data_IF_019034962976
#
_entry.id   IF_019034962976
#
_cell.length_a   1.000
_cell.length_b   1.000
_cell.length_c   1.000
_cell.angle_alpha   90.00
_cell.angle_beta   90.00
_cell.angle_gamma   90.00
#
_symmetry.space_group_name_H-M   'P 1'
#
loop_
_entity.id
_entity.type
_entity.pdbx_description
1 polymer ?
#
# COMPACT_ATOMS: atom_id res chain seq x y z
N UNK A 1 16.77 -12.95 -25.65
CA UNK A 1 17.17 -12.28 -24.46
C UNK A 1 16.90 -11.14 -24.10
N UNK A 2 15.92 -11.10 -22.92
CA UNK A 2 15.23 -10.07 -22.24
C UNK A 2 16.07 -9.45 -21.40
N UNK A 3 16.63 -8.37 -21.45
CA UNK A 3 17.73 -7.60 -20.93
C UNK A 3 16.84 -7.75 -19.96
N UNK A 4 17.58 -7.88 -18.46
CA UNK A 4 17.09 -7.64 -17.61
C UNK A 4 17.55 -6.16 -17.01
N UNK A 5 16.54 -5.65 -16.31
CA UNK A 5 16.45 -4.14 -16.02
C UNK A 5 17.34 -3.85 -15.22
N UNK A 6 18.85 -3.35 -15.90
CA UNK A 6 20.04 -2.56 -15.18
C UNK A 6 19.51 -1.53 -13.86
N UNK A 7 18.42 -0.99 -13.80
CA UNK A 7 17.96 0.31 -12.53
C UNK A 7 17.55 -0.29 -11.72
N UNK A 8 17.53 -2.28 -11.90
CA UNK A 8 16.60 -3.14 -10.52
C UNK A 8 18.31 -3.88 -9.89
N UNK A 9 17.77 -3.92 -8.06
CA UNK A 9 18.17 -4.66 -7.47
C UNK A 9 18.09 -5.86 -8.03
N UNK A 10 19.15 -7.11 -8.28
CA UNK A 10 19.28 -8.27 -9.01
C UNK A 10 18.53 -9.14 -7.21
N UNK A 11 18.15 -9.55 -7.90
CA UNK A 11 17.37 -11.22 -6.82
C UNK A 11 17.17 -10.73 -5.75
N UNK A 12 15.44 -9.46 -5.74
CA UNK A 12 14.85 -9.11 -5.03
C UNK A 12 13.76 -9.19 -5.55
N UNK A 13 12.67 -9.62 -4.52
CA UNK A 13 11.29 -10.09 -4.62
C UNK A 13 10.88 -8.73 -4.31
N UNK A 14 10.06 -7.66 -5.01
CA UNK A 14 8.89 -6.85 -4.10
C UNK A 14 8.39 -7.45 -3.77
N UNK A 15 7.84 -6.55 -2.28
CA UNK A 15 6.75 -6.20 -1.36
C UNK A 15 5.85 -5.17 -1.15
N UNK A 16 4.60 -5.43 -1.13
CA UNK A 16 3.67 -4.04 -0.85
C UNK A 16 3.63 -3.87 0.77
N UNK A 17 3.41 -2.96 1.41
CA UNK A 17 2.74 -2.53 2.93
C UNK A 17 1.62 -1.54 2.30
N UNK A 18 0.86 -1.90 2.59
CA UNK A 18 -0.74 -0.82 3.60
C UNK A 18 -0.23 -0.63 4.81
N UNK A 19 -0.52 0.47 4.99
CA UNK A 19 -0.47 1.31 6.42
C UNK A 19 -1.84 2.04 6.20
N UNK A 20 -2.61 1.94 7.56
CA UNK A 20 -4.22 2.14 7.84
C UNK A 20 -3.96 3.09 9.23
N UNK A 21 -4.19 4.23 8.93
CA UNK A 21 -4.31 5.26 9.92
C UNK A 21 -5.63 5.66 10.04
N UNK A 22 -5.78 6.36 11.02
CA UNK A 22 -7.04 7.22 11.04
C UNK A 22 -7.40 8.37 10.09
N UNK A 23 -6.65 8.64 10.01
CA UNK A 23 -6.26 10.09 8.83
C UNK A 23 -6.27 9.24 7.09
N UNK A 24 -5.53 9.18 6.72
CA UNK A 24 -4.99 8.57 5.86
C UNK A 24 -4.67 6.76 5.74
N UNK A 25 -4.60 6.55 4.09
CA UNK A 25 -4.36 4.71 4.05
C UNK A 25 -3.01 4.90 3.04
N UNK A 26 -2.10 4.01 3.14
CA UNK A 26 -0.60 3.93 2.33
C UNK A 26 -0.53 2.88 1.65
N UNK A 27 -0.39 2.98 0.06
CA UNK A 27 0.63 1.74 0.27
C UNK A 27 1.55 2.17 -0.34
N UNK A 28 2.56 1.27 -0.49
CA UNK A 28 4.10 1.65 -0.15
C UNK A 28 4.32 0.02 -1.40
N UNK A 29 4.92 -0.07 -2.53
CA UNK A 29 5.82 -0.96 -2.72
C UNK A 29 7.09 -1.11 -3.05
N UNK A 30 8.04 -1.53 -1.95
CA UNK A 30 9.46 -1.93 -2.13
C UNK A 30 9.83 -2.96 -3.32
N UNK A 31 11.25 -2.46 -3.50
CA UNK A 31 12.17 -3.30 -4.91
C UNK A 31 12.26 -4.72 -3.79
N UNK A 32 12.09 -5.19 -2.64
CA UNK A 32 12.40 -6.12 -1.83
C UNK A 32 12.99 -6.13 -0.35
N UNK A 33 12.82 -6.70 0.65
CA UNK A 33 14.02 -6.77 2.08
C UNK A 33 15.12 -6.40 2.26
N UNK A 34 15.62 -5.04 2.42
CA UNK A 34 16.53 -4.79 2.64
C UNK A 34 16.71 -3.91 3.73
N UNK A 35 17.94 -3.25 3.85
CA UNK A 35 17.95 -2.44 5.02
C UNK A 35 17.90 -0.79 4.69
N UNK A 36 17.89 -0.75 3.19
CA UNK A 36 17.87 0.59 2.38
C UNK A 36 17.28 -0.32 0.94
N UNK A 37 15.76 0.05 0.77
CA UNK A 37 15.37 -0.47 -0.79
C UNK A 37 14.57 0.65 -0.81
N UNK A 38 14.90 0.33 -2.66
CA UNK A 38 14.22 1.80 -3.17
C UNK A 38 12.76 1.26 -3.44
N UNK A 39 11.63 2.76 -3.60
CA UNK A 39 10.72 2.40 -3.77
C UNK A 39 10.01 2.41 -5.13
N UNK A 40 9.26 1.32 -5.13
CA UNK A 40 8.89 1.31 -6.90
C UNK A 40 7.43 2.20 -7.03
N UNK A 41 6.61 1.88 -6.09
CA UNK A 41 5.12 2.88 -5.99
C UNK A 41 4.67 3.32 -4.63
N UNK A 42 4.47 4.56 -4.65
CA UNK A 42 3.91 5.11 -3.12
C UNK A 42 2.74 5.90 -3.60
N UNK A 43 1.79 5.59 -2.65
CA UNK A 43 0.00 6.05 -2.51
C UNK A 43 -0.17 6.73 -1.57
N UNK A 44 -1.26 7.24 -1.43
CA UNK A 44 -1.43 8.00 -0.07
C UNK A 44 -3.09 7.90 -0.10
N UNK A 45 -4.38 7.73 0.04
CA UNK A 45 -5.17 8.20 0.01
C UNK A 45 -6.03 8.74 1.38
N UNK A 46 -6.49 9.68 1.24
CA UNK A 46 -7.20 10.35 2.22
C UNK A 46 -8.59 9.74 3.10
N UNK A 47 -8.20 8.42 4.23
CA UNK A 47 -9.62 7.97 4.19
C UNK A 47 -10.79 8.82 5.06
N UNK A 48 -10.20 8.81 6.37
CA UNK A 48 -10.45 10.05 7.71
C UNK A 48 -11.77 9.00 8.22
N UNK A 49 -11.07 7.53 8.19
CA UNK A 49 -11.97 6.87 9.53
C UNK A 49 -11.84 7.20 10.47
N UNK A 50 -11.07 7.50 11.29
CA UNK A 50 -11.23 8.05 12.64
C UNK A 50 -11.76 9.50 13.23
N UNK A 51 -12.47 9.77 12.25
CA UNK A 51 -13.06 10.56 11.91
C UNK A 51 -14.78 10.87 13.33
N UNK A 52 -14.65 11.61 14.02
CA UNK A 52 -15.66 11.20 15.22
C UNK A 52 -15.79 10.26 16.21
N UNK A 53 -14.61 9.69 15.72
CA UNK A 53 -14.27 8.31 16.83
C UNK A 53 -14.24 8.23 18.47
N UNK A 54 -13.41 9.70 18.06
CA UNK A 54 -13.42 9.92 19.84
C UNK A 54 -15.32 10.18 20.46
N UNK A 55 -15.89 10.54 20.04
CA UNK A 55 -17.34 10.97 20.65
C UNK A 55 -18.44 9.45 20.39
N UNK A 56 -18.23 8.55 19.12
CA UNK A 56 -18.80 7.64 18.39
C UNK A 56 -18.89 6.12 19.07
N UNK A 57 -17.35 6.37 19.35
CA UNK A 57 -16.81 5.01 19.40
C UNK A 57 -16.67 3.76 18.70
N UNK A 58 -16.63 4.69 16.89
CA UNK A 58 -17.00 3.78 15.79
C UNK A 58 -16.23 4.88 14.81
N UNK A 59 -15.40 4.10 13.44
CA UNK A 59 -14.94 4.51 12.68
C UNK A 59 -16.12 5.11 12.02
N UNK A 60 -15.71 6.15 10.91
CA UNK A 60 -16.71 7.24 10.11
C UNK A 60 -17.11 5.96 9.09
N UNK A 61 -18.91 5.83 9.04
CA UNK A 61 -19.16 4.48 7.81
C UNK A 61 -18.98 4.84 6.54
N UNK A 62 -19.09 6.15 5.94
CA UNK A 62 -18.53 6.64 4.78
C UNK A 62 -17.09 6.37 4.70
N UNK A 63 -16.24 6.54 5.05
CA UNK A 63 -14.95 6.35 5.60
C UNK A 63 -14.67 4.95 5.04
N UNK A 64 -15.05 4.06 5.61
CA UNK A 64 -14.98 2.60 5.39
C UNK A 64 -15.42 2.22 4.19
N UNK A 65 -16.84 2.44 3.70
CA UNK A 65 -17.12 2.41 2.18
C UNK A 65 -16.42 2.69 1.66
N UNK A 66 -15.74 3.89 1.26
CA UNK A 66 -14.82 4.46 0.43
C UNK A 66 -13.48 3.77 0.55
N UNK A 67 -12.60 3.46 1.82
CA UNK A 67 -11.69 2.40 2.00
C UNK A 67 -11.97 1.62 1.51
N UNK A 68 -12.75 0.28 1.17
CA UNK A 68 -12.89 -0.94 0.87
C UNK A 68 -12.92 -0.88 -0.92
N UNK A 69 -13.46 -0.29 -1.43
CA UNK A 69 -13.08 0.48 -2.91
C UNK A 69 -11.26 0.53 -3.34
N UNK A 70 -10.64 1.22 -2.12
CA UNK A 70 -9.16 1.58 -1.96
C UNK A 70 -8.58 0.55 -1.93
N UNK A 71 -8.94 -0.27 -1.16
CA UNK A 71 -7.85 -1.68 -0.82
C UNK A 71 -8.24 -2.76 -1.95
N UNK A 72 -9.29 -2.70 -2.87
CA UNK A 72 -9.24 -3.40 -3.93
C UNK A 72 -8.37 -2.84 -4.83
N UNK A 73 -8.09 -1.53 -5.16
CA UNK A 73 -7.50 -0.83 -6.15
C UNK A 73 -5.55 -1.01 -5.73
N UNK A 74 -5.58 -0.90 -4.66
CA UNK A 74 -3.85 -1.27 -3.74
C UNK A 74 -3.36 -2.70 -4.15
N UNK A 75 -4.56 -3.58 -4.10
CA UNK A 75 -4.54 -4.91 -4.23
C UNK A 75 -3.95 -5.01 -5.91
N UNK A 76 -4.56 -4.70 -6.44
CA UNK A 76 -4.73 -4.81 -8.14
C UNK A 76 -3.04 -3.92 -8.30
N UNK A 77 -2.94 -3.07 -7.62
CA UNK A 77 -1.73 -2.18 -7.99
C UNK A 77 -0.24 -3.12 -7.28
N UNK A 78 -0.55 -3.73 -6.48
CA UNK A 78 0.32 -4.41 -5.80
C UNK A 78 0.50 -5.55 -6.86
N UNK A 79 -0.69 -6.25 -7.17
CA UNK A 79 -0.17 -7.24 -8.46
C UNK A 79 0.33 -6.73 -9.43
N UNK A 80 0.00 -5.63 -9.90
CA UNK A 80 0.68 -5.05 -11.27
C UNK A 80 1.76 -4.94 -11.02
N UNK A 81 2.40 -4.86 -9.93
CA UNK A 81 3.59 -3.69 -9.09
C UNK A 81 4.47 -5.78 -9.14
N UNK A 82 3.51 -6.55 -9.45
CA UNK A 82 4.66 -8.00 -9.29
C UNK A 82 5.55 -7.93 -7.88
N UNK A 83 4.67 -7.83 -6.85
CA UNK A 83 4.66 -8.15 -5.43
C UNK A 83 4.54 -9.36 -5.16
N UNK A 84 5.85 -10.42 -4.70
CA UNK A 84 5.22 -11.16 -3.96
C UNK A 84 4.32 -11.43 -2.87
N UNK A 85 4.56 -10.38 -1.38
CA UNK A 85 3.99 -10.53 -0.56
C UNK A 85 3.32 -9.07 -0.44
N UNK A 86 2.02 -9.00 0.58
CA UNK A 86 1.53 -7.97 0.93
C UNK A 86 0.96 -8.08 2.69
N UNK A 87 1.96 -7.10 3.02
CA UNK A 87 1.71 -6.56 4.10
C UNK A 87 0.97 -5.38 4.99
N UNK A 88 -0.16 -5.82 5.84
CA UNK A 88 -0.96 -4.69 6.33
C UNK A 88 -0.81 -4.41 8.04
#
# INVERSE_FOLDING_TARGET
MIAVSQGRLQDRRPLSIIDIGSNSIRLVVYEGLARSPSLLFNEKMLAGLGRGIVSTGKLDPEAVTRSMEEFRRFRALSDQAGAEHMYV
#
